data_IF_643271917972
#
_entry.id   IF_643271917972
#
_cell.length_a   1.000
_cell.length_b   1.000
_cell.length_c   1.000
_cell.angle_alpha   90.00
_cell.angle_beta   90.00
_cell.angle_gamma   90.00
#
_symmetry.space_group_name_H-M   'P 1'
#
loop_
_entity.id
_entity.type
_entity.pdbx_description
1 polymer ?
#
# COMPACT_ATOMS: atom_id res chain seq x y z
N UNK A 1 1.01 -3.35 1.19
CA UNK A 1 0.61 -3.27 2.38
C UNK A 1 1.56 -2.24 3.56
N UNK A 2 1.14 -1.38 3.78
CA UNK A 2 1.99 -0.61 4.87
C UNK A 2 1.58 -1.15 6.55
N UNK A 3 2.60 -1.77 7.23
CA UNK A 3 2.08 -1.89 8.38
C UNK A 3 1.70 -1.10 9.46
N UNK A 4 2.36 0.29 9.09
CA UNK A 4 2.75 1.51 10.07
C UNK A 4 1.31 2.05 9.54
N UNK A 5 0.47 1.97 8.30
CA UNK A 5 -0.89 2.45 8.49
C UNK A 5 -1.94 1.59 9.35
N UNK A 6 -1.71 0.49 9.10
CA UNK A 6 -2.71 -0.55 9.83
C UNK A 6 -2.75 -0.08 11.21
N UNK A 7 -1.45 -0.30 11.69
CA UNK A 7 -0.79 0.17 13.40
C UNK A 7 -1.45 1.31 13.92
N UNK A 8 -1.42 2.15 13.10
CA UNK A 8 -1.78 3.86 13.29
C UNK A 8 -3.27 3.74 13.37
N UNK A 9 -4.21 3.18 12.18
CA UNK A 9 -5.18 2.85 12.04
C UNK A 9 -6.04 2.00 13.23
N UNK A 10 -5.55 0.69 13.88
CA UNK A 10 -6.30 0.26 14.83
C UNK A 10 -6.25 0.88 15.96
N UNK A 11 -4.54 1.55 16.08
CA UNK A 11 -4.71 2.43 17.63
C UNK A 11 -5.62 3.35 18.01
N UNK A 12 -6.29 3.73 16.92
CA UNK A 12 -7.36 5.06 16.63
C UNK A 12 -8.59 4.86 16.82
N UNK A 13 -8.57 3.34 16.24
CA UNK A 13 -9.98 2.88 16.48
C UNK A 13 -10.51 2.74 17.76
N UNK A 14 -9.47 1.54 18.23
CA UNK A 14 -9.49 0.95 19.41
C UNK A 14 -9.03 1.75 20.72
N UNK A 15 -8.30 2.78 21.02
CA UNK A 15 -7.51 3.32 21.86
C UNK A 15 -6.74 2.85 22.59
N UNK A 16 -6.26 1.58 21.72
CA UNK A 16 -5.37 0.25 22.77
C UNK A 16 -3.85 0.36 21.39
N UNK A 17 -2.51 0.48 21.84
CA UNK A 17 -2.14 0.68 21.29
C UNK A 17 -1.13 -0.96 21.01
N UNK A 18 -1.55 -1.84 22.21
CA UNK A 18 -1.15 -3.12 22.90
C UNK A 18 -1.95 -4.07 21.58
N UNK A 19 -2.82 -3.92 21.40
CA UNK A 19 -4.01 -4.56 20.33
C UNK A 19 -3.56 -4.43 19.39
N UNK A 20 -3.43 -2.89 18.72
CA UNK A 20 -2.90 -2.32 17.54
C UNK A 20 -1.72 -3.47 16.91
N UNK A 21 -0.95 -3.34 18.02
CA UNK A 21 0.48 -4.35 17.76
C UNK A 21 -0.01 -5.50 17.67
N UNK A 22 -0.46 -6.81 18.38
CA UNK A 22 -1.22 -7.82 18.25
C UNK A 22 -1.49 -7.78 17.01
N UNK A 23 -3.04 -7.12 16.60
CA UNK A 23 -3.14 -7.42 15.38
C UNK A 23 -2.22 -7.19 13.97
N UNK A 24 -1.26 -6.71 14.19
CA UNK A 24 -0.20 -6.70 13.20
C UNK A 24 0.56 -7.48 13.15
N UNK A 25 0.71 -8.13 14.15
CA UNK A 25 1.31 -9.64 14.20
C UNK A 25 0.98 -10.55 13.57
N UNK A 26 -0.46 -10.69 13.86
CA UNK A 26 -1.56 -11.64 13.19
C UNK A 26 -1.81 -11.66 11.33
N UNK A 27 -1.31 -10.15 11.25
CA UNK A 27 -1.76 -9.91 9.68
C UNK A 27 -0.20 -10.74 9.11
N UNK A 28 0.43 -10.64 10.06
CA UNK A 28 2.23 -10.95 9.53
C UNK A 28 1.81 -12.67 9.35
N UNK A 29 1.61 -13.21 10.09
CA UNK A 29 1.20 -14.75 9.89
C UNK A 29 0.15 -15.14 8.84
N UNK A 30 -0.40 -14.28 8.07
CA UNK A 30 -1.48 -14.72 6.83
C UNK A 30 -0.66 -15.22 5.30
N UNK A 31 -0.62 -16.52 5.46
CA UNK A 31 0.12 -17.35 4.54
C UNK A 31 -0.26 -16.64 2.92
N UNK A 32 -0.99 -15.97 3.52
CA UNK A 32 -1.67 -15.34 1.20
C UNK A 32 -1.38 -13.93 1.06
N UNK A 33 -0.56 -13.26 2.44
CA UNK A 33 -0.08 -12.03 2.15
C UNK A 33 1.57 -12.15 2.03
N UNK A 34 1.80 -11.11 1.26
CA UNK A 34 3.48 -11.33 0.84
C UNK A 34 3.77 -10.21 1.20
N UNK A 35 4.91 -9.85 2.52
CA UNK A 35 5.61 -8.37 3.22
C UNK A 35 6.80 -7.77 2.29
N UNK A 36 6.73 -6.46 1.15
CA UNK A 36 7.96 -6.83 0.65
C UNK A 36 8.77 -5.30 1.86
N UNK A 37 9.61 -5.83 1.77
CA UNK A 37 10.35 -4.69 2.59
C UNK A 37 10.87 -3.61 1.83
N UNK A 38 10.78 -2.09 2.26
CA UNK A 38 11.32 -1.26 1.37
C UNK A 38 12.52 -0.60 1.58
N UNK A 39 13.17 -1.05 0.36
CA UNK A 39 14.90 -1.06 0.48
C UNK A 39 14.68 0.40 0.01
N UNK A 40 16.31 1.20 -0.35
CA UNK A 40 16.41 2.54 -0.80
C UNK A 40 15.64 2.75 -2.59
N UNK A 41 16.04 1.65 -3.15
CA UNK A 41 15.37 1.52 -4.07
C UNK A 41 14.12 1.79 -4.84
N UNK A 42 13.33 1.29 -3.73
CA UNK A 42 11.89 1.35 -3.68
C UNK A 42 11.48 2.43 -3.39
N UNK A 43 11.71 3.18 -2.47
CA UNK A 43 11.69 4.58 -1.94
C UNK A 43 12.05 5.65 -2.58
N UNK A 44 13.34 5.56 -3.54
CA UNK A 44 13.21 6.96 -4.81
C UNK A 44 12.74 6.14 -5.56
N UNK A 45 12.10 5.21 -5.87
CA UNK A 45 11.15 5.35 -6.87
C UNK A 45 9.82 5.86 -7.12
N UNK A 46 9.11 5.93 -5.30
CA UNK A 46 8.64 6.17 -5.11
C UNK A 46 8.33 7.56 -4.96
N UNK A 47 9.80 8.33 -4.29
CA UNK A 47 9.64 9.48 -4.33
C UNK A 47 9.82 10.56 -6.24
N UNK A 48 10.30 9.88 -7.04
CA UNK A 48 10.31 9.80 -8.42
C UNK A 48 8.66 9.83 -8.94
N UNK A 49 7.91 8.58 -8.61
CA UNK A 49 6.62 8.62 -8.70
C UNK A 49 5.62 9.30 -7.98
N UNK A 50 6.35 9.82 -7.05
CA UNK A 50 5.33 11.05 -6.10
C UNK A 50 5.25 12.17 -6.66
N UNK A 51 6.44 12.79 -7.16
CA UNK A 51 6.62 13.87 -7.80
C UNK A 51 5.77 13.98 -9.37
N UNK A 52 5.86 13.29 -10.18
CA UNK A 52 5.62 13.00 -11.34
C UNK A 52 4.05 12.95 -11.62
N UNK A 53 3.33 12.33 -10.37
CA UNK A 53 1.89 12.02 -10.48
C UNK A 53 1.05 12.59 -9.02
N UNK A 54 1.72 13.42 -8.28
CA UNK A 54 1.29 14.42 -7.15
C UNK A 54 0.23 13.15 -6.35
N UNK A 55 1.37 11.95 -6.13
CA UNK A 55 0.76 10.99 -4.92
C UNK A 55 1.35 11.20 -3.59
N UNK A 56 0.48 11.21 -2.65
CA UNK A 56 1.07 11.36 -1.24
C UNK A 56 1.69 9.74 -1.34
N UNK A 57 2.91 10.28 -0.03
CA UNK A 57 3.97 9.40 -0.04
C UNK A 57 4.03 7.68 -0.18
N UNK A 58 2.91 7.80 0.73
CA UNK A 58 2.30 5.91 0.97
C UNK A 58 1.86 5.48 0.08
N UNK A 59 0.62 6.07 -0.69
CA UNK A 59 0.29 5.51 -1.98
C UNK A 59 1.10 5.32 -3.32
N UNK A 60 2.60 6.33 -3.17
CA UNK A 60 3.04 6.22 -3.89
C UNK A 60 4.22 5.06 -3.86
N UNK A 61 4.43 4.63 -2.64
CA UNK A 61 5.02 3.14 -2.09
C UNK A 61 4.60 2.27 -2.61
N UNK A 62 3.18 2.10 -3.06
CA UNK A 62 2.17 1.23 -3.67
C UNK A 62 2.36 1.19 -4.97
N UNK A 63 2.34 2.35 -5.63
CA UNK A 63 2.35 2.42 -6.95
C UNK A 63 3.97 2.01 -6.89
N UNK A 64 4.74 2.07 -6.81
CA UNK A 64 6.16 1.52 -6.95
C UNK A 64 6.60 0.42 -6.50
N UNK A 65 5.66 -0.51 -5.97
CA UNK A 65 5.97 -1.98 -5.59
C UNK A 65 5.06 -2.28 -6.72
N UNK A 66 3.73 -1.97 -6.77
CA UNK A 66 3.06 -2.64 -8.12
C UNK A 66 4.09 -2.55 -9.42
N UNK A 67 4.39 -1.61 -9.58
CA UNK A 67 5.43 -1.37 -10.73
C UNK A 67 6.34 -2.76 -10.88
N UNK A 68 7.27 -2.55 -9.45
CA UNK A 68 8.57 -3.27 -9.31
C UNK A 68 8.21 -4.64 -9.54
N UNK A 69 7.35 -5.23 -9.51
CA UNK A 69 6.77 -6.63 -9.12
C UNK A 69 5.78 -7.18 -10.08
N UNK A 70 5.56 -5.97 -10.94
CA UNK A 70 4.49 -6.07 -12.34
C UNK A 70 2.95 -6.60 -12.31
N UNK A 71 2.21 -5.99 -11.19
CA UNK A 71 1.35 -6.47 -10.49
C UNK A 71 0.19 -5.39 -10.28
N UNK A 72 -0.82 -5.82 -10.35
CA UNK A 72 -2.22 -4.49 -10.41
C UNK A 72 -2.31 -4.00 -9.12
N UNK A 73 -2.00 -2.19 -8.98
CA UNK A 73 -2.99 -1.91 -7.47
C UNK A 73 -4.13 -1.69 -7.71
N UNK A 74 -4.70 -2.13 -6.44
CA UNK A 74 -5.67 -2.51 -5.89
C UNK A 74 -6.61 -1.66 -5.02
N UNK A 75 -7.01 -0.05 -5.08
CA UNK A 75 -7.50 0.70 -4.28
C UNK A 75 -8.97 0.77 -4.72
N UNK A 76 -9.58 1.50 -3.44
CA UNK A 76 -10.26 2.11 -3.07
C UNK A 76 -10.42 3.51 -3.49
N UNK A 77 -9.18 3.60 -3.29
CA UNK A 77 -9.13 5.50 -3.17
C UNK A 77 -8.92 5.72 -5.08
N UNK A 78 -10.41 6.59 -5.34
CA UNK A 78 -10.62 7.09 -6.45
C UNK A 78 -8.99 8.36 -7.18
N UNK A 79 -8.46 9.12 -6.15
CA UNK A 79 -7.32 9.95 -6.38
C UNK A 79 -6.27 9.22 -7.03
N UNK A 80 -5.85 8.32 -6.37
CA UNK A 80 -4.85 7.29 -5.99
C UNK A 80 -4.97 6.86 -7.40
N UNK A 81 -5.81 6.12 -7.93
CA UNK A 81 -6.34 5.36 -8.85
C UNK A 81 -6.27 5.94 -10.13
N UNK A 82 -6.64 6.63 -10.28
CA UNK A 82 -6.70 7.90 -11.38
C UNK A 82 -5.01 8.56 -11.75
N UNK A 83 -4.41 9.09 -10.51
CA UNK A 83 -2.76 9.26 -10.56
C UNK A 83 -2.02 7.96 -10.88
N UNK A 84 -2.25 6.79 -10.82
CA UNK A 84 -1.82 5.95 -10.94
C UNK A 84 -1.75 5.24 -11.79
N UNK A 85 -2.60 5.05 -12.38
CA UNK A 85 -3.24 4.00 -13.78
C UNK A 85 -2.15 4.17 -14.99
N UNK A 86 -1.60 6.12 -15.39
CA UNK A 86 -0.50 5.78 -16.65
C UNK A 86 0.81 4.96 -15.81
N UNK A 87 0.72 4.69 -14.91
CA UNK A 87 2.15 4.23 -14.43
C UNK A 87 2.16 2.29 -14.28
N UNK A 88 0.74 1.78 -13.88
CA UNK A 88 0.42 0.96 -13.36
C UNK A 88 -1.21 0.42 -13.75
N UNK A 89 -1.10 -1.06 -14.11
CA UNK A 89 -2.85 -1.54 -14.20
C UNK A 89 -3.22 -0.96 -12.43
N UNK A 90 -4.60 -0.41 -12.98
CA UNK A 90 -4.87 0.01 -11.69
C UNK A 90 -6.49 -0.95 -11.50
N UNK A 91 -7.40 -1.28 -10.65
CA UNK A 91 -8.47 -1.91 -10.14
C UNK A 91 -8.80 -1.90 -9.02
N UNK A 92 -9.93 -1.31 -8.92
CA UNK A 92 -10.75 -1.64 -7.94
C UNK A 92 -10.98 -3.33 -7.06
N UNK A 93 -11.51 -3.50 -6.31
CA UNK A 93 -11.46 -4.95 -5.31
C UNK A 93 -12.22 -5.71 -6.09
N UNK A 94 -13.35 -4.87 -7.09
CA UNK A 94 -15.11 -5.58 -7.44
C UNK A 94 -14.15 -6.24 -9.11
N UNK A 95 -13.15 -5.17 -9.39
CA UNK A 95 -12.72 -5.39 -11.23
C UNK A 95 -11.50 -6.40 -10.65
N UNK A 96 -10.74 -6.72 -9.25
CA UNK A 96 -9.92 -7.83 -9.02
C UNK A 96 -10.23 -9.22 -8.67
N UNK A 97 -11.73 -9.35 -8.40
CA UNK A 97 -12.41 -10.60 -8.06
C UNK A 97 -13.32 -11.32 -9.31
N UNK A 98 -13.34 -10.71 -10.43
CA UNK A 98 -14.11 -11.21 -11.41
C UNK A 98 -13.50 -11.71 -12.30
#
# INVERSE_FOLDING_TARGET
MHIAEIAGALSRTFRDPIRARLEVDLLRDLRHIQYIPLDAAITQEAAEIAADRALRGADALYVAVARRYGCALVTLDREERERAAPVVRTLTPAEALA
#
